data_IF_247658910047
#
_entry.id   IF_247658910047
#
_cell.length_a   1.000
_cell.length_b   1.000
_cell.length_c   1.000
_cell.angle_alpha   90.00
_cell.angle_beta   90.00
_cell.angle_gamma   90.00
#
_symmetry.space_group_name_H-M   'P 1'
#
loop_
_entity.id
_entity.type
_entity.pdbx_description
1 polymer ?
#
# COMPACT_ATOMS: atom_id res chain seq x y z
N UNK A 1 9.11 3.40 61.55
CA UNK A 1 8.81 2.88 60.33
C UNK A 1 8.03 3.39 59.58
N UNK A 2 8.29 3.86 58.44
CA UNK A 2 7.43 4.64 56.92
C UNK A 2 7.42 3.79 55.97
N UNK A 3 5.99 3.41 55.86
CA UNK A 3 5.09 2.41 54.96
C UNK A 3 5.44 3.14 53.42
N UNK A 4 5.56 3.92 53.23
CA UNK A 4 5.74 4.45 51.73
C UNK A 4 7.34 5.06 50.87
N UNK A 5 7.45 3.79 51.06
CA UNK A 5 8.35 3.51 50.02
C UNK A 5 7.79 2.78 48.58
N UNK A 6 7.36 3.11 47.68
CA UNK A 6 6.90 2.39 46.76
C UNK A 6 7.04 2.72 45.42
N UNK A 7 8.11 2.34 45.16
CA UNK A 7 9.04 2.22 43.21
C UNK A 7 8.07 1.70 42.54
N UNK A 8 8.39 2.30 41.51
CA UNK A 8 7.79 1.62 40.17
C UNK A 8 6.10 2.17 39.63
N UNK A 9 7.01 3.36 38.73
CA UNK A 9 6.17 4.29 37.67
C UNK A 9 6.29 2.97 36.61
N UNK A 10 5.27 2.19 36.29
CA UNK A 10 5.19 1.24 35.51
C UNK A 10 4.84 1.95 33.87
N UNK A 11 6.10 2.15 33.19
CA UNK A 11 5.72 2.35 32.11
C UNK A 11 4.76 1.84 31.27
N UNK A 12 3.56 2.05 30.95
CA UNK A 12 2.39 1.87 30.23
C UNK A 12 2.94 1.63 28.95
N UNK A 13 3.41 0.50 28.02
CA UNK A 13 3.27 0.85 27.05
C UNK A 13 2.12 0.95 25.96
N UNK A 14 2.60 1.90 25.63
CA UNK A 14 2.13 3.03 24.46
C UNK A 14 1.62 2.21 23.15
N UNK A 15 0.50 1.30 23.31
CA UNK A 15 0.13 0.62 22.27
C UNK A 15 0.18 0.98 20.89
N UNK A 16 0.66 2.15 20.89
CA UNK A 16 1.28 3.01 19.29
C UNK A 16 2.09 2.49 18.72
N UNK A 17 3.31 2.15 19.64
CA UNK A 17 4.56 2.01 19.22
C UNK A 17 4.88 0.33 19.18
N UNK A 18 3.98 -0.68 19.15
CA UNK A 18 3.63 -1.89 18.31
C UNK A 18 3.23 -2.06 16.83
N UNK A 19 2.25 -1.28 16.87
CA UNK A 19 1.62 -1.22 15.61
C UNK A 19 2.50 -0.28 14.47
N UNK A 20 3.22 0.67 15.05
CA UNK A 20 4.07 1.67 14.44
C UNK A 20 5.32 0.41 13.81
N UNK A 21 6.03 -0.15 14.92
CA UNK A 21 6.98 -1.43 14.86
C UNK A 21 6.59 -1.97 13.82
N UNK A 22 5.40 -2.64 13.93
CA UNK A 22 4.89 -4.04 12.38
C UNK A 22 4.93 -3.13 10.94
N UNK A 23 4.04 -1.99 10.68
CA UNK A 23 4.48 -1.19 9.65
C UNK A 23 6.03 -0.71 9.50
N UNK A 24 6.70 -0.54 10.05
CA UNK A 24 8.30 -0.36 9.95
C UNK A 24 9.05 -1.42 9.73
N UNK A 25 8.58 -2.84 10.37
CA UNK A 25 9.07 -3.85 9.64
C UNK A 25 9.05 -4.47 8.33
N UNK A 26 7.50 -4.45 8.35
CA UNK A 26 6.93 -4.82 7.17
C UNK A 26 7.52 -3.98 5.66
N UNK A 27 7.67 -2.95 5.75
CA UNK A 27 8.27 -1.29 4.47
C UNK A 27 9.52 -2.14 4.56
N UNK A 28 10.28 -2.08 5.64
CA UNK A 28 11.89 -2.87 5.69
C UNK A 28 12.12 -4.01 4.93
N UNK A 29 11.34 -4.87 4.49
CA UNK A 29 11.44 -6.35 4.22
C UNK A 29 10.74 -6.44 3.25
N UNK A 30 9.56 -5.76 2.39
CA UNK A 30 9.10 -5.72 1.52
C UNK A 30 9.59 -5.55 0.42
N UNK A 31 9.42 -6.52 -1.11
CA UNK A 31 9.77 -5.96 -1.93
C UNK A 31 9.30 -4.93 -2.88
N UNK A 32 9.84 -4.35 -3.66
CA UNK A 32 9.24 -2.69 -4.50
C UNK A 32 7.70 -3.26 -4.86
N UNK A 33 7.66 -4.58 -5.29
CA UNK A 33 5.76 -4.76 -5.84
C UNK A 33 5.08 -4.51 -4.43
N UNK A 34 5.93 -5.31 -3.47
CA UNK A 34 4.81 -5.23 -2.02
C UNK A 34 4.29 -3.90 -1.56
N UNK A 35 5.42 -3.10 -1.37
CA UNK A 35 5.18 -1.56 -1.33
C UNK A 35 4.20 -0.85 -2.17
N UNK A 36 4.10 -1.09 -3.32
CA UNK A 36 3.07 -0.71 -4.16
C UNK A 36 1.64 -1.14 -4.27
N UNK A 37 1.74 -2.78 -3.62
CA UNK A 37 0.77 -3.49 -3.06
C UNK A 37 0.06 -2.71 -2.41
N UNK A 38 1.12 -2.11 -1.29
CA UNK A 38 0.12 -1.88 0.59
C UNK A 38 -0.15 -0.30 -0.08
N UNK A 39 0.36 0.42 -0.92
CA UNK A 39 0.15 1.67 -1.35
C UNK A 39 -1.59 2.10 -2.07
N UNK A 40 -1.86 0.82 -3.11
CA UNK A 40 -3.10 0.57 -3.20
C UNK A 40 -4.27 0.20 -2.43
N UNK A 41 -3.97 -1.34 -1.30
CA UNK A 41 -4.55 -1.39 -0.09
C UNK A 41 -4.78 -0.02 0.75
N UNK A 42 -4.09 0.70 1.16
CA UNK A 42 -3.58 2.14 1.55
C UNK A 42 -4.88 3.23 1.16
N UNK A 43 -4.75 2.96 -0.66
CA UNK A 43 -5.87 4.05 -0.97
C UNK A 43 -7.32 3.19 -0.41
N UNK A 44 -7.55 1.70 -0.66
CA UNK A 44 -8.73 1.37 -0.52
C UNK A 44 -9.25 1.73 0.66
N UNK A 45 -8.64 1.64 1.72
CA UNK A 45 -8.79 1.53 3.08
C UNK A 45 -9.16 3.00 3.16
N UNK A 46 -8.18 3.98 2.59
CA UNK A 46 -9.00 5.24 2.93
C UNK A 46 -10.11 5.59 2.79
N UNK A 47 -10.37 5.11 1.12
CA UNK A 47 -11.55 5.43 0.28
C UNK A 47 -12.93 4.74 0.85
N UNK A 48 -12.45 3.64 1.67
CA UNK A 48 -13.88 2.72 2.69
C UNK A 48 -13.72 3.85 4.01
N UNK A 49 -13.34 3.70 4.56
CA UNK A 49 -13.32 5.42 5.42
C UNK A 49 -14.19 6.71 5.05
N UNK A 50 -13.88 7.40 3.88
CA UNK A 50 -14.71 8.26 3.67
C UNK A 50 -15.87 8.02 3.61
N UNK A 51 -16.09 6.71 2.50
CA UNK A 51 -18.10 6.22 2.61
C UNK A 51 -18.04 6.07 3.78
N UNK A 52 -17.85 5.40 4.99
CA UNK A 52 -18.19 5.40 6.32
C UNK A 52 -18.73 7.01 6.92
N UNK A 53 -18.01 7.59 6.34
CA UNK A 53 -18.12 9.30 7.27
C UNK A 53 -19.43 9.71 6.83
N UNK A 54 -20.18 9.15 5.07
CA UNK A 54 -21.42 9.47 5.09
C UNK A 54 -22.34 9.03 5.96
N UNK A 55 -22.06 8.18 6.98
CA UNK A 55 -23.25 7.76 7.55
C UNK A 55 -23.24 8.20 8.77
N UNK A 56 -22.31 8.94 9.26
CA UNK A 56 -22.37 9.94 10.61
C UNK A 56 -23.25 10.76 10.23
N UNK A 57 -23.61 11.15 12.27
CA UNK A 57 -24.82 12.30 11.84
C UNK A 57 -24.17 13.29 12.65
N UNK A 58 -23.07 13.58 13.26
CA UNK A 58 -23.01 14.53 14.01
C UNK A 58 -22.07 15.56 12.51
N UNK A 59 -21.83 16.71 12.26
CA UNK A 59 -21.94 17.01 11.18
C UNK A 59 -19.77 17.43 11.56
N UNK A 60 -19.85 17.41 12.59
CA UNK A 60 -18.21 17.64 12.26
C UNK A 60 -17.47 16.57 11.98
N UNK A 61 -17.66 15.63 12.56
CA UNK A 61 -17.57 13.93 12.38
C UNK A 61 -17.85 13.45 11.14
N UNK A 62 -18.81 13.96 11.03
CA UNK A 62 -18.80 13.63 9.29
C UNK A 62 -18.11 14.64 8.10
N UNK A 63 -17.67 15.85 8.39
CA UNK A 63 -16.91 16.16 7.64
C UNK A 63 -15.79 15.97 8.04
N UNK A 64 -14.84 16.18 9.07
CA UNK A 64 -13.56 15.75 9.22
C UNK A 64 -13.38 14.65 8.98
N UNK A 65 -14.04 13.18 9.16
CA UNK A 65 -13.56 11.76 8.56
C UNK A 65 -14.21 11.48 7.38
N UNK A 66 -14.57 12.26 6.33
CA UNK A 66 -14.39 11.86 5.06
C UNK A 66 -13.45 13.19 4.31
N UNK A 67 -12.79 14.38 4.68
CA UNK A 67 -11.81 14.84 4.51
C UNK A 67 -10.26 14.50 4.59
N UNK A 68 -10.22 13.87 6.19
CA UNK A 68 -9.31 13.68 6.12
C UNK A 68 -8.55 12.01 5.08
N UNK A 69 -9.34 11.15 5.00
CA UNK A 69 -9.68 10.29 4.76
C UNK A 69 -9.08 10.37 3.01
N UNK A 70 -9.79 11.06 2.28
CA UNK A 70 -9.68 11.74 1.02
C UNK A 70 -8.08 12.00 0.71
N UNK A 71 -8.12 13.15 1.49
CA UNK A 71 -6.86 13.88 1.26
C UNK A 71 -5.57 12.77 2.03
N UNK A 72 -5.27 11.94 2.35
CA UNK A 72 -4.82 10.96 2.54
C UNK A 72 -4.85 9.74 1.76
N UNK A 73 -5.87 9.87 0.79
CA UNK A 73 -5.68 8.81 -0.22
C UNK A 73 -5.44 9.17 -1.31
N UNK A 74 -5.29 10.90 -1.52
CA UNK A 74 -4.81 11.66 -2.28
C UNK A 74 -3.30 11.79 -1.93
N UNK A 75 -2.63 11.66 -1.29
CA UNK A 75 -1.43 11.75 -0.63
C UNK A 75 -0.77 10.60 -1.23
N UNK A 76 -1.58 9.34 -1.05
CA UNK A 76 -0.75 7.90 -1.76
C UNK A 76 -0.89 8.01 -3.09
N UNK A 77 -1.84 8.80 -3.98
CA UNK A 77 -2.17 8.38 -5.55
C UNK A 77 -0.81 9.58 -5.91
N UNK A 78 -0.80 10.80 -5.36
CA UNK A 78 0.20 11.83 -5.83
C UNK A 78 1.89 11.41 -5.61
N UNK A 79 1.86 10.75 -4.95
CA UNK A 79 3.30 9.60 -4.20
C UNK A 79 3.67 8.56 -5.62
N UNK A 80 2.43 7.49 -5.83
CA UNK A 80 2.17 6.96 -7.23
C UNK A 80 2.84 7.14 -8.13
N UNK A 81 1.75 8.79 -8.29
CA UNK A 81 2.35 9.17 -9.62
C UNK A 81 3.83 10.01 -9.53
N UNK A 82 4.19 10.05 -8.56
CA UNK A 82 5.49 10.90 -8.92
C UNK A 82 7.16 10.04 -8.71
N UNK A 83 6.52 8.75 -8.88
CA UNK A 83 7.73 7.47 -8.62
C UNK A 83 7.15 6.76 -9.75
N UNK A 84 5.96 6.93 -10.97
CA UNK A 84 6.55 7.18 -12.22
C UNK A 84 7.94 7.33 -12.75
N UNK A 85 8.51 6.74 -13.14
CA UNK A 85 9.95 6.82 -14.24
C UNK A 85 8.74 7.11 -15.73
N UNK A 86 8.78 8.56 -15.61
CA UNK A 86 8.51 9.19 -16.88
C UNK A 86 9.05 9.89 -18.30
N UNK A 87 10.69 9.21 -17.42
CA UNK A 87 11.55 9.41 -18.93
C UNK A 87 11.87 8.24 -19.15
N UNK A 88 11.57 6.85 -18.44
CA UNK A 88 11.45 5.88 -18.97
C UNK A 88 9.96 5.42 -19.25
N UNK A 89 9.10 6.27 -18.89
CA UNK A 89 7.48 5.82 -19.60
C UNK A 89 7.24 5.61 -20.89
N UNK A 90 6.93 4.33 -21.15
CA UNK A 90 6.58 4.49 -22.90
C UNK A 90 4.83 4.46 -22.24
N UNK A 91 4.22 4.53 -23.36
CA UNK A 91 2.80 4.97 -23.54
C UNK A 91 2.00 4.12 -22.37
N UNK A 92 2.85 3.33 -21.63
CA UNK A 92 1.98 3.11 -20.63
C UNK A 92 2.19 3.79 -18.83
N UNK A 93 3.25 4.35 -19.30
CA UNK A 93 3.42 5.04 -17.89
C UNK A 93 3.38 6.72 -17.62
N UNK A 94 2.43 7.11 -19.54
CA UNK A 94 1.33 8.16 -19.49
C UNK A 94 0.42 7.96 -19.35
N UNK A 95 -0.59 6.62 -19.56
CA UNK A 95 -1.75 6.22 -19.54
C UNK A 95 -1.93 6.41 -18.07
N UNK A 96 -1.06 5.72 -17.18
CA UNK A 96 -1.16 5.77 -15.54
C UNK A 96 -1.01 6.97 -15.24
N UNK A 97 0.18 7.92 -15.57
CA UNK A 97 -0.07 9.46 -15.02
C UNK A 97 -1.41 10.07 -15.41
N UNK A 98 -1.73 10.01 -16.34
CA UNK A 98 -3.04 10.52 -16.75
C UNK A 98 -4.18 9.98 -15.69
N UNK A 99 -4.26 8.52 -15.24
CA UNK A 99 -5.39 8.35 -14.54
C UNK A 99 -5.33 8.50 -13.16
N UNK A 100 -4.02 8.59 -12.50
CA UNK A 100 -3.86 9.01 -11.24
C UNK A 100 -4.39 10.39 -11.15
N UNK A 101 -3.77 11.21 -12.26
CA UNK A 101 -4.17 12.59 -12.34
C UNK A 101 -5.97 12.72 -12.18
N UNK A 102 -6.35 12.26 -13.03
CA UNK A 102 -8.03 11.72 -13.13
C UNK A 102 -8.58 11.19 -11.48
N UNK A 103 -7.73 10.45 -10.79
CA UNK A 103 -8.12 9.75 -9.49
C UNK A 103 -7.96 11.22 -8.21
N UNK A 104 -6.86 12.21 -8.67
CA UNK A 104 -6.72 13.12 -7.50
C UNK A 104 -7.64 14.23 -7.46
N UNK A 105 -8.54 14.09 -8.93
CA UNK A 105 -9.15 15.42 -9.38
C UNK A 105 -10.66 14.65 -8.73
N UNK A 106 -11.03 13.83 -9.23
CA UNK A 106 -12.50 13.44 -8.62
C UNK A 106 -12.33 13.16 -7.38
N UNK A 107 -11.19 12.37 -6.55
CA UNK A 107 -11.28 13.14 -5.23
C UNK A 107 -11.37 14.11 -4.52
N UNK A 108 -10.66 15.03 -5.27
CA UNK A 108 -11.19 16.29 -4.64
C UNK A 108 -11.98 17.51 -4.94
N UNK A 109 -13.12 17.04 -5.91
CA UNK A 109 -14.50 17.11 -6.46
C UNK A 109 -15.39 16.67 -5.11
N UNK A 110 -15.55 15.36 -5.10
CA UNK A 110 -15.77 14.63 -4.02
C UNK A 110 -15.43 15.31 -2.51
N UNK A 111 -14.71 15.54 -2.36
CA UNK A 111 -14.40 16.17 -0.97
C UNK A 111 -14.78 17.68 -0.86
N UNK A 112 -14.87 18.48 -1.66
CA UNK A 112 -15.58 20.06 -1.88
C UNK A 112 -16.96 19.95 -2.01
N UNK A 113 -17.63 18.84 -2.91
CA UNK A 113 -18.87 18.62 -3.14
C UNK A 113 -19.71 17.91 -1.61
N UNK A 114 -18.52 17.07 -0.90
CA UNK A 114 -18.61 15.82 -0.31
C UNK A 114 -20.09 14.76 -0.53
N UNK A 115 -19.84 14.60 -2.37
CA UNK A 115 -20.31 13.32 -2.73
C UNK A 115 -19.96 12.20 -2.86
N UNK A 116 -20.56 11.04 -2.45
CA UNK A 116 -19.63 10.23 -2.27
C UNK A 116 -19.60 9.40 -4.41
N UNK A 117 -20.48 9.58 -5.17
CA UNK A 117 -20.48 8.84 -5.60
C UNK A 117 -19.01 8.58 -6.61
N UNK A 118 -18.06 9.75 -6.71
CA UNK A 118 -16.93 9.59 -7.53
C UNK A 118 -15.85 8.69 -6.42
N UNK A 119 -16.18 8.99 -5.07
CA UNK A 119 -15.28 8.11 -4.15
C UNK A 119 -15.46 6.52 -4.60
N UNK A 120 -16.87 6.24 -4.89
CA UNK A 120 -17.41 5.30 -5.43
C UNK A 120 -16.65 4.67 -6.94
N UNK A 121 -17.02 5.38 -7.32
CA UNK A 121 -15.79 5.18 -8.73
C UNK A 121 -14.88 4.58 -8.64
N UNK A 122 -13.92 5.34 -8.17
CA UNK A 122 -11.97 5.41 -7.91
C UNK A 122 -12.18 4.17 -7.49
N UNK A 123 -12.87 4.25 -6.38
CA UNK A 123 -12.65 2.59 -5.57
C UNK A 123 -12.45 1.59 -6.40
N UNK A 124 -13.64 1.07 -6.95
CA UNK A 124 -13.62 0.15 -8.03
C UNK A 124 -12.81 0.09 -9.32
N UNK A 125 -12.41 1.05 -9.85
CA UNK A 125 -11.09 1.25 -10.39
C UNK A 125 -9.48 0.93 -9.91
N UNK A 126 -9.25 1.50 -8.60
CA UNK A 126 -8.52 1.24 -7.50
C UNK A 126 -8.46 -0.42 -7.49
N UNK A 127 -9.61 -1.18 -7.19
CA UNK A 127 -9.42 -2.53 -7.06
C UNK A 127 -9.19 -3.29 -8.03
N UNK A 128 -9.04 -2.87 -9.34
CA UNK A 128 -9.05 -3.47 -10.14
C UNK A 128 -7.25 -3.69 -10.61
N UNK A 129 -6.82 -2.30 -10.37
CA UNK A 129 -5.59 -1.83 -10.63
C UNK A 129 -4.36 -2.67 -9.72
N UNK A 130 -5.00 -2.67 -8.50
CA UNK A 130 -4.41 -3.33 -7.58
C UNK A 130 -4.37 -4.80 -7.81
N UNK A 131 -5.28 -5.43 -8.34
CA UNK A 131 -5.65 -7.10 -8.68
C UNK A 131 -4.80 -7.26 -10.13
N UNK A 132 -4.76 -6.73 -10.99
CA UNK A 132 -3.86 -6.39 -11.86
C UNK A 132 -2.46 -7.03 -11.45
N UNK A 133 -1.81 -5.68 -10.58
CA UNK A 133 -0.35 -6.03 -9.98
C UNK A 133 -0.14 -6.85 -9.20
N UNK A 134 -1.12 -7.58 -8.36
CA UNK A 134 -1.04 -8.85 -7.76
C UNK A 134 -0.43 -9.88 -8.40
N UNK A 135 -1.60 -10.24 -9.34
CA UNK A 135 -1.39 -11.25 -10.30
C UNK A 135 -0.17 -10.95 -11.27
N UNK A 136 0.25 -10.25 -11.44
CA UNK A 136 1.81 -9.84 -11.76
C UNK A 136 2.84 -10.10 -11.32
N UNK A 137 2.91 -9.79 -9.40
CA UNK A 137 3.64 -10.26 -8.74
C UNK A 137 3.19 -11.65 -8.05
N UNK A 138 2.50 -12.36 -8.28
CA UNK A 138 2.34 -14.04 -7.76
C UNK A 138 3.15 -14.76 -9.24
N UNK A 139 2.54 -14.09 -10.98
CA UNK A 139 3.31 -14.66 -12.20
C UNK A 139 5.08 -14.40 -11.66
N UNK A 140 5.69 -13.16 -11.51
CA UNK A 140 6.96 -13.23 -11.10
C UNK A 140 7.23 -14.33 -10.15
N UNK A 141 6.89 -14.57 -9.26
CA UNK A 141 7.28 -15.26 -7.71
C UNK A 141 7.17 -16.82 -8.37
N UNK A 142 6.03 -17.18 -9.06
CA UNK A 142 6.03 -18.38 -9.33
C UNK A 142 6.76 -18.87 -10.32
N UNK A 143 7.68 -17.76 -11.84
CA UNK A 143 8.68 -17.96 -12.97
C UNK A 143 9.51 -18.25 -11.98
N UNK A 144 10.64 -17.56 -10.75
CA UNK A 144 11.53 -17.14 -10.57
C UNK A 144 11.56 -19.06 -9.56
N UNK A 145 10.76 -19.08 -9.22
CA UNK A 145 10.80 -20.55 -8.31
C UNK A 145 10.76 -21.87 -8.96
N UNK A 146 10.00 -21.82 -10.23
CA UNK A 146 10.56 -22.74 -11.41
C UNK A 146 11.83 -22.70 -12.26
N UNK A 147 12.44 -21.52 -12.16
CA UNK A 147 13.72 -21.48 -12.43
C UNK A 147 14.67 -22.37 -12.09
N UNK A 148 14.71 -21.69 -10.74
CA UNK A 148 15.62 -22.56 -9.28
C UNK A 148 15.60 -24.02 -9.30
N UNK A 149 14.18 -24.58 -9.47
CA UNK A 149 14.29 -26.02 -9.62
C UNK A 149 14.59 -26.59 -11.21
N UNK A 150 15.20 -26.39 -11.78
CA UNK A 150 15.54 -26.55 -13.50
C UNK A 150 17.26 -26.28 -13.19
N UNK A 151 18.15 -25.75 -11.82
CA UNK A 151 19.26 -25.98 -11.72
C UNK A 151 19.93 -27.43 -11.99
N UNK A 152 20.56 -28.39 -12.75
CA UNK A 152 21.17 -29.87 -12.34
C UNK A 152 21.86 -29.61 -11.76
N UNK A 153 21.62 -30.63 -10.50
CA UNK A 153 22.85 -31.05 -9.64
C UNK A 153 23.87 -31.60 -10.20
N UNK A 154 25.25 -31.24 -10.20
CA UNK A 154 26.23 -31.24 -11.33
C UNK A 154 26.28 -32.81 -11.08
N UNK A 155 26.38 -33.51 -12.38
CA UNK A 155 27.24 -34.60 -12.49
C UNK A 155 28.75 -33.63 -12.67
N UNK A 156 29.66 -34.12 -11.72
CA UNK A 156 30.98 -34.24 -11.83
C UNK A 156 31.36 -35.89 -12.37
N UNK A 157 31.23 -35.64 -13.48
CA UNK A 157 31.66 -36.06 -13.86
C UNK A 157 33.20 -36.13 -14.11
N UNK A 158 34.05 -37.40 -12.97
CA UNK A 158 35.30 -38.02 -12.35
C UNK A 158 36.13 -38.66 -14.19
N UNK A 159 36.55 -37.54 -14.65
CA UNK A 159 37.72 -38.10 -15.44
C UNK A 159 38.92 -38.58 -14.93
N UNK A 160 38.98 -40.10 -14.64
CA UNK A 160 40.06 -40.93 -14.28
C UNK A 160 41.01 -40.51 -15.57
N UNK A 161 42.39 -39.88 -15.51
CA UNK A 161 43.28 -40.22 -16.34
C UNK A 161 44.35 -40.43 -15.70
N UNK A 162 44.12 -42.25 -15.94
CA UNK A 162 45.18 -43.24 -15.56
C UNK A 162 45.75 -43.59 -16.57
N UNK A 163 46.71 -43.38 -17.33
CA UNK A 163 47.23 -44.31 -18.50
C UNK A 163 48.34 -43.06 -18.77
#
# INVERSE_FOLDING_TARGET
MNPYSNSGRGQQANPYSKASAYKSTSVNTSSPADLVLMLYDGILRFLNNARAGFKLNDPVEYHQTINENLQKAQAIIRELRSSLDVEKATDFGETMAGLYDYFDRRLQEANMEKNQEPIDEIYDRVIIIRDAWDEMVQREIKDSAAAKQLEPSGEVGTLDLSG
#
